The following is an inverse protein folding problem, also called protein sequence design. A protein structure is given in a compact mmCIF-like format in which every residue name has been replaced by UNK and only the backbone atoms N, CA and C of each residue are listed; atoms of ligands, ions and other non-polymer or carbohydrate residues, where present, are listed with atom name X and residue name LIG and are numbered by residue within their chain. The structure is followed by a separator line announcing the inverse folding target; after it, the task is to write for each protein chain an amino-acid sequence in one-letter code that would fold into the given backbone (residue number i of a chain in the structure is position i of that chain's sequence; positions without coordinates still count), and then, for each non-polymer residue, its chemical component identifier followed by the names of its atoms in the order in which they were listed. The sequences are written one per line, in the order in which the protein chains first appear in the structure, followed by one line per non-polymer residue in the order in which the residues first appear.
data_IF_693453961292
#
_entry.id   IF_693453961292
#
_cell.length_a   1.000
_cell.length_b   1.000
_cell.length_c   1.000
_cell.angle_alpha   90.00
_cell.angle_beta   90.00
_cell.angle_gamma   90.00
#
_symmetry.space_group_name_H-M   'P 1'
#
loop_
_entity.id
_entity.type
_entity.pdbx_description
1 polymer ?
#
# COMPACT_ATOMS: atom_id res chain seq x y z
N UNK A 1 -15.30 -17.85 -7.51
CA UNK A 1 -14.58 -17.55 -6.63
C UNK A 1 -15.01 -17.21 -5.57
N UNK A 2 -14.68 -17.87 -4.42
CA UNK A 2 -15.07 -17.82 -3.24
C UNK A 2 -14.50 -16.59 -2.67
N UNK A 3 -15.20 -15.64 -1.73
CA UNK A 3 -15.12 -14.51 -1.19
C UNK A 3 -14.11 -15.05 -0.55
N UNK A 4 -13.39 -15.69 0.29
CA UNK A 4 -12.56 -15.78 1.21
C UNK A 4 -10.84 -15.49 0.06
N UNK A 5 -11.20 -16.54 -0.81
CA UNK A 5 -9.70 -16.55 -1.76
C UNK A 5 -9.41 -15.29 -2.41
N UNK A 6 -10.06 -14.27 -2.54
CA UNK A 6 -10.36 -13.00 -3.17
C UNK A 6 -9.63 -12.15 -1.91
N UNK A 7 -10.46 -12.07 -0.84
CA UNK A 7 -9.62 -12.05 -0.02
C UNK A 7 -8.07 -12.20 0.18
N UNK A 8 -7.50 -13.53 0.63
CA UNK A 8 -6.46 -13.89 0.86
C UNK A 8 -5.36 -13.41 -0.33
N UNK A 9 -6.11 -13.15 -1.94
CA UNK A 9 -5.43 -13.15 -3.21
C UNK A 9 -4.79 -11.21 -3.03
N UNK A 10 -5.74 -10.59 -2.31
CA UNK A 10 -5.68 -9.24 -1.97
C UNK A 10 -4.69 -8.88 -1.61
N UNK A 11 -4.83 -9.78 -0.14
CA UNK A 11 -3.70 -9.66 0.97
C UNK A 11 -2.31 -10.29 0.37
N UNK A 12 -2.30 -11.44 -0.04
CA UNK A 12 -1.02 -11.51 -0.49
C UNK A 12 -0.33 -10.31 -1.74
N UNK A 13 -0.81 -9.82 -2.24
CA UNK A 13 -0.45 -8.37 -3.36
C UNK A 13 -0.23 -7.38 -2.45
N UNK A 14 -0.88 -7.44 -1.28
CA UNK A 14 -0.56 -6.15 0.02
C UNK A 14 0.78 -6.65 0.07
N UNK A 15 1.00 -7.36 0.40
CA UNK A 15 2.56 -7.90 1.58
C UNK A 15 3.36 -7.75 0.21
N UNK A 16 3.77 -8.16 -1.28
CA UNK A 16 4.64 -8.14 -2.02
C UNK A 16 4.50 -6.76 -2.60
N UNK A 17 3.76 -5.66 -2.57
CA UNK A 17 3.51 -4.65 -2.81
C UNK A 17 4.96 -3.68 -1.59
N UNK A 18 4.16 -4.19 -0.44
CA UNK A 18 4.66 -3.62 0.56
C UNK A 18 6.49 -3.67 0.91
N UNK A 19 6.76 -5.37 0.86
CA UNK A 19 8.38 -5.97 0.57
C UNK A 19 8.69 -4.97 -0.79
N UNK A 20 8.09 -5.11 -1.69
CA UNK A 20 8.89 -4.05 -3.25
C UNK A 20 9.08 -2.99 -2.39
N UNK A 21 8.22 -2.21 -1.62
CA UNK A 21 8.14 -1.16 -1.53
C UNK A 21 9.15 -0.59 -0.45
N UNK A 22 9.41 -1.51 0.39
CA UNK A 22 10.34 -1.53 1.59
C UNK A 22 11.84 -1.11 0.98
N UNK A 23 11.98 -2.25 -0.06
CA UNK A 23 13.51 -2.84 -0.98
C UNK A 23 13.60 -1.67 -1.64
N UNK A 24 12.66 -0.35 -2.25
CA UNK A 24 12.78 0.40 -3.13
C UNK A 24 13.12 1.75 -1.86
N UNK A 25 12.71 1.65 -1.35
CA UNK A 25 12.75 2.76 0.01
C UNK A 25 14.36 2.77 0.46
N UNK A 26 14.44 1.44 1.03
CA UNK A 26 16.11 1.05 1.56
C UNK A 26 16.93 1.76 1.02
N UNK A 27 17.09 1.07 -0.74
CA UNK A 27 18.05 1.47 -1.57
C UNK A 27 17.90 2.94 -1.71
N UNK A 28 16.91 3.25 -1.85
CA UNK A 28 16.56 4.96 -2.27
C UNK A 28 17.67 5.89 -0.75
N UNK A 29 17.10 5.42 0.38
CA UNK A 29 17.73 5.73 1.46
C UNK A 29 19.38 5.85 1.70
N UNK A 30 19.56 4.50 0.93
CA UNK A 30 21.01 4.22 1.32
C UNK A 30 21.98 5.07 -0.13
N UNK A 31 21.44 4.77 -1.43
CA UNK A 31 21.94 5.89 -2.37
C UNK A 31 21.67 7.47 -2.34
N UNK A 32 20.79 8.41 -1.44
CA UNK A 32 20.30 8.96 -1.55
C UNK A 32 20.91 9.70 -0.34
N UNK A 33 21.31 9.28 0.79
CA UNK A 33 21.09 9.98 2.17
C UNK A 33 22.85 10.73 2.55
N UNK A 34 23.68 10.24 1.80
CA UNK A 34 24.87 11.52 1.96
C UNK A 34 25.39 10.32 3.23
N UNK A 35 26.03 11.68 4.14
CA UNK A 35 26.42 11.12 5.51
C UNK A 35 25.52 10.76 6.73
N UNK A 36 23.66 11.17 6.34
CA UNK A 36 22.79 11.44 6.91
C UNK A 36 22.15 9.69 6.51
N UNK A 37 22.72 9.34 5.71
CA UNK A 37 22.05 7.57 5.62
C UNK A 37 22.05 6.56 6.25
N UNK A 38 23.11 6.72 7.44
CA UNK A 38 23.28 5.73 8.61
C UNK A 38 22.15 5.64 9.49
N UNK A 39 21.90 7.13 9.41
CA UNK A 39 20.34 7.43 10.61
C UNK A 39 19.41 7.21 9.82
N UNK A 40 19.08 7.61 8.76
CA UNK A 40 17.57 7.26 7.90
C UNK A 40 17.45 5.58 7.40
N UNK A 41 18.20 4.61 7.66
CA UNK A 41 18.22 3.42 7.22
C UNK A 41 17.54 2.86 8.73
N UNK A 42 17.58 2.94 9.13
CA UNK A 42 16.78 2.13 10.81
C UNK A 42 15.58 2.21 10.86
N UNK A 43 15.18 4.14 10.18
CA UNK A 43 13.84 4.84 10.33
C UNK A 43 12.96 4.03 9.11
N UNK A 44 14.08 3.98 8.33
CA UNK A 44 12.83 3.43 6.82
C UNK A 44 12.78 2.20 6.97
N UNK A 45 13.45 1.05 7.93
CA UNK A 45 13.67 -0.24 8.07
C UNK A 45 12.16 -0.31 8.97
N UNK A 46 12.29 0.31 10.21
CA UNK A 46 10.95 0.56 11.59
C UNK A 46 9.64 0.50 10.72
N UNK A 47 9.56 1.96 9.39
CA UNK A 47 8.48 2.28 8.99
C UNK A 47 8.15 0.93 7.96
N UNK A 48 8.71 0.04 7.33
CA UNK A 48 8.49 -0.22 6.55
C UNK A 48 7.89 -2.01 7.71
N UNK A 49 8.43 -2.32 8.24
CA UNK A 49 8.07 -3.48 9.24
C UNK A 49 6.66 -2.82 10.19
N UNK A 50 6.53 -1.58 10.32
CA UNK A 50 5.07 -1.41 10.35
C UNK A 50 4.32 -1.59 9.76
N UNK A 51 4.53 -0.96 8.50
CA UNK A 51 3.98 -1.44 7.00
C UNK A 51 3.21 -2.49 7.02
N UNK A 52 4.20 -3.70 7.07
CA UNK A 52 4.33 -5.00 6.98
C UNK A 52 3.15 -5.69 8.07
N UNK A 53 3.36 -5.08 9.30
CA UNK A 53 2.45 -5.36 10.55
C UNK A 53 1.06 -4.90 10.23
N UNK A 54 0.70 -3.51 10.21
CA UNK A 54 -0.55 -3.37 9.95
C UNK A 54 -1.39 -4.25 8.33
N UNK A 55 -0.65 -4.50 7.19
CA UNK A 55 -1.42 -5.00 6.13
C UNK A 55 -1.25 -6.27 6.83
N UNK A 56 -0.40 -7.16 7.78
CA UNK A 56 -1.08 -8.22 8.77
C UNK A 56 -2.34 -8.15 9.16
N UNK A 57 -1.94 -7.26 10.27
CA UNK A 57 -3.59 -7.46 11.24
C UNK A 57 -4.75 -7.00 10.31
N UNK A 58 -4.86 -6.14 9.60
CA UNK A 58 -5.63 -5.78 8.33
C UNK A 58 -6.37 -7.38 7.47
N UNK A 59 -5.42 -8.00 6.84
CA UNK A 59 -5.47 -9.78 6.49
C UNK A 59 -6.11 -10.36 7.44
N UNK A 60 -5.66 -10.28 8.86
CA UNK A 60 -6.25 -11.23 9.41
C UNK A 60 -8.06 -10.86 10.05
N UNK A 61 -7.97 -9.58 10.10
CA UNK A 61 -9.37 -9.18 10.53
C UNK A 61 -10.45 -9.14 9.66
N UNK A 62 -10.01 -9.18 8.44
CA UNK A 62 -11.08 -9.18 6.83
C UNK A 62 -11.14 -10.73 6.75
N UNK A 63 -10.17 -11.87 7.26
CA UNK A 63 -10.63 -12.87 7.44
C UNK A 63 -11.48 -13.76 7.79
N UNK A 64 -11.70 -12.42 9.64
CA UNK A 64 -12.54 -13.01 10.73
C UNK A 64 -13.91 -12.26 10.69
N UNK A 65 -14.35 -11.83 9.16
CA UNK A 65 -15.23 -11.43 8.92
C UNK A 65 -15.62 -10.39 9.68
N UNK A 66 -15.32 -9.13 9.42
CA UNK A 66 -15.25 -7.86 10.39
C UNK A 66 -16.19 -7.09 9.57
N UNK A 67 -17.31 -6.96 9.44
CA UNK A 67 -17.39 -5.73 8.63
C UNK A 67 -17.49 -4.34 8.69
N UNK A 68 -16.70 -4.10 9.81
CA UNK A 68 -16.02 -3.01 10.69
C UNK A 68 -14.77 -2.53 9.74
N UNK A 69 -14.23 -3.70 9.78
CA UNK A 69 -13.02 -3.89 9.45
C UNK A 69 -12.71 -2.91 7.10
N UNK A 70 -13.91 -4.27 6.82
CA UNK A 70 -14.24 -3.57 5.59
C UNK A 70 -14.80 -1.98 5.25
N UNK A 71 -15.30 -1.74 6.16
CA UNK A 71 -16.02 -0.35 6.23
C UNK A 71 -14.70 0.49 6.35
N UNK A 72 -13.73 0.63 7.58
CA UNK A 72 -12.98 1.15 7.47
C UNK A 72 -11.56 1.59 6.25
N UNK A 73 -11.30 -0.11 5.93
CA UNK A 73 -10.54 0.05 5.13
C UNK A 73 -10.76 0.13 3.80
N UNK A 74 -12.15 0.27 3.31
CA UNK A 74 -12.72 0.97 2.03
C UNK A 74 -12.36 2.76 2.40
N UNK A 75 -12.78 2.88 3.71
CA UNK A 75 -12.64 4.66 3.34
C UNK A 75 -11.48 5.27 3.49
N UNK A 76 -10.22 4.32 4.38
CA UNK A 76 -8.95 4.34 4.04
C UNK A 76 -8.49 4.02 2.67
N UNK A 77 -8.40 3.11 1.90
CA UNK A 77 -8.44 3.52 0.38
C UNK A 77 -8.77 4.19 -0.42
N UNK A 78 -10.19 4.84 -0.50
CA UNK A 78 -10.31 6.05 -1.14
C UNK A 78 -9.72 6.79 -0.50
N UNK A 79 -9.61 7.76 1.00
CA UNK A 79 -8.36 8.72 1.27
C UNK A 79 -7.64 8.26 0.83
N UNK A 80 -6.29 7.37 0.56
CA UNK A 80 -5.38 7.15 -0.21
C UNK A 80 -5.20 7.23 -1.80
N UNK A 81 -6.21 7.48 -2.09
CA UNK A 81 -6.69 7.22 -3.56
C UNK A 81 -6.29 8.77 -3.60
N UNK A 82 -6.77 9.71 -2.83
CA UNK A 82 -6.79 10.94 -3.17
C UNK A 82 -5.75 11.85 -2.86
N UNK A 83 -5.12 11.34 -1.64
CA UNK A 83 -3.46 11.83 -1.76
C UNK A 83 -2.32 11.84 -2.58
N UNK A 84 -2.87 9.85 -2.64
CA UNK A 84 -1.86 10.19 -3.85
C UNK A 84 -1.94 10.25 -5.16
N UNK A 85 -3.06 10.27 -5.54
CA UNK A 85 -3.52 11.46 -6.82
C UNK A 85 -2.91 12.29 -7.18
N UNK A 86 -2.95 13.26 -6.23
CA UNK A 86 -2.89 14.51 -5.32
C UNK A 86 -1.11 14.65 -5.54
N UNK A 87 -0.41 13.60 -4.89
CA UNK A 87 0.92 13.36 -5.40
C UNK A 87 1.29 13.20 -6.62
N UNK A 88 0.81 12.19 -7.37
CA UNK A 88 1.01 12.16 -8.49
C UNK A 88 0.97 13.69 -9.13
N UNK A 89 0.12 14.27 -9.61
CA UNK A 89 0.15 15.40 -9.35
C UNK A 89 1.05 16.19 -9.32
N UNK A 90 1.95 16.08 -8.32
CA UNK A 90 2.82 17.28 -8.19
C UNK A 90 3.83 17.14 -8.47
N UNK A 91 4.14 15.25 -8.77
CA UNK A 91 5.10 15.12 -9.58
C UNK A 91 4.73 15.18 -11.17
N UNK A 92 4.05 15.48 -11.59
CA UNK A 92 3.22 15.80 -13.34
C UNK A 92 4.30 17.08 -13.60
N UNK A 93 3.33 18.22 -12.62
CA UNK A 93 3.89 19.17 -12.51
C UNK A 93 5.51 19.84 -12.06
N UNK A 94 5.58 19.10 -11.30
CA UNK A 94 7.27 19.01 -11.23
C UNK A 94 8.30 19.50 -11.87
N UNK A 95 9.98 19.44 -11.26
CA UNK A 95 10.93 19.14 -12.18
C UNK A 95 10.75 17.62 -12.40
N UNK A 96 11.26 16.80 -13.11
CA UNK A 96 11.64 15.35 -13.29
C UNK A 96 12.56 15.54 -13.26
N UNK A 97 13.02 14.45 -11.86
CA UNK A 97 14.36 13.78 -11.62
C UNK A 97 14.31 12.25 -12.01
N UNK A 98 15.56 11.38 -11.60
CA UNK A 98 15.45 10.00 -12.06
C UNK A 98 14.56 9.24 -10.32
N UNK A 99 15.10 10.24 -9.57
CA UNK A 99 14.40 9.54 -8.04
C UNK A 99 13.08 10.02 -7.88
N UNK A 100 13.04 11.16 -8.35
CA UNK A 100 11.18 11.45 -8.80
C UNK A 100 10.41 10.42 -9.62
N UNK A 101 11.24 9.69 -10.79
CA UNK A 101 10.25 8.71 -11.61
C UNK A 101 10.23 7.56 -10.71
N UNK A 102 11.28 7.24 -10.27
CA UNK A 102 11.22 5.67 -9.06
C UNK A 102 10.26 6.29 -8.01
N UNK A 103 10.17 6.92 -7.13
CA UNK A 103 9.01 7.33 -6.14
C UNK A 103 7.26 7.62 -6.85
N UNK A 104 7.72 8.16 -7.65
CA UNK A 104 5.82 7.81 -9.02
C UNK A 104 5.64 7.03 -8.96
N UNK A 105 6.19 6.07 -9.77
CA UNK A 105 6.33 4.22 -10.05
C UNK A 105 5.87 3.71 -8.56
N UNK A 106 6.51 3.86 -7.78
CA UNK A 106 6.06 3.15 -6.38
C UNK A 106 4.38 3.75 -6.11
N UNK A 107 4.49 4.95 -5.71
CA UNK A 107 3.41 5.30 -5.99
C UNK A 107 2.12 5.08 -6.40
N UNK A 108 2.22 4.73 -7.72
CA UNK A 108 1.88 4.37 -8.75
C UNK A 108 1.16 2.85 -8.64
N UNK A 109 1.95 2.18 -8.17
CA UNK A 109 1.84 1.20 -7.63
C UNK A 109 0.87 0.53 -6.96
N UNK A 110 1.22 2.36 -6.04
CA UNK A 110 0.29 2.17 -4.58
C UNK A 110 -1.19 2.25 -4.84
N UNK A 111 -1.36 3.76 -5.71
CA UNK A 111 -2.72 3.38 -6.26
C UNK A 111 -3.52 2.61 -6.83
N UNK A 112 -3.06 1.79 -7.43
CA UNK A 112 -3.32 0.82 -8.45
C UNK A 112 -4.02 -0.41 -7.29
N UNK A 113 -2.79 -0.35 -6.48
CA UNK A 113 -3.53 -1.54 -4.73
C UNK A 113 -4.45 -0.89 -4.03
N UNK A 114 -4.57 0.53 -4.26
CA UNK A 114 -5.73 0.99 -3.59
C UNK A 114 -7.13 1.05 -4.18
N UNK A 115 -6.70 0.90 -5.70
CA UNK A 115 -8.08 0.50 -6.52
C UNK A 115 -8.50 -0.77 -6.82
N UNK A 116 -7.40 -1.70 -6.73
CA UNK A 116 -7.58 -3.34 -6.64
C UNK A 116 -8.29 -3.44 -5.15
N UNK A 117 -8.09 -2.65 -4.31
CA UNK A 117 -8.65 -2.75 -2.84
C UNK A 117 -10.31 -2.80 -2.92
N UNK A 118 -10.32 -1.43 -3.50
CA UNK A 118 -11.96 -0.85 -3.68
C UNK A 118 -12.85 -1.76 -4.40
N UNK A 119 -12.37 -2.23 -5.60
CA UNK A 119 -12.68 -3.17 -6.49
C UNK A 119 -12.86 -4.48 -6.17
N UNK A 120 -12.19 -5.03 -5.21
CA UNK A 120 -12.06 -6.31 -4.57
C UNK A 120 -13.09 -6.37 -3.43
N UNK A 121 -12.87 -5.40 -2.41
CA UNK A 121 -14.17 -5.24 -1.18
C UNK A 121 -15.31 -5.04 -1.58
N UNK A 122 -16.17 -4.09 -2.98
CA UNK A 122 -17.12 -4.07 -3.45
C UNK A 122 -17.82 -4.98 -3.84
N UNK A 123 -17.01 -6.16 -4.43
CA UNK A 123 -17.78 -7.16 -5.04
C UNK A 123 -18.57 -8.45 -4.42
N UNK A 124 -19.94 -8.76 -5.35
CA UNK A 124 -21.01 -8.93 -4.47
C UNK A 124 -20.13 -10.54 -3.47
N UNK A 125 -19.48 -10.86 -4.64
CA UNK A 125 -18.62 -12.51 -3.64
C UNK A 125 -18.01 -12.02 -2.47
N UNK A 126 -17.13 -10.58 -1.87
CA UNK A 126 -17.17 -10.67 -1.09
C UNK A 126 -17.96 -9.59 0.10
N UNK A 127 -19.08 -9.22 -0.44
CA UNK A 127 -20.16 -8.51 0.35
C UNK A 127 -20.47 -9.85 0.85
N UNK A 128 -21.08 -10.64 0.21
CA UNK A 128 -21.78 -11.94 0.66
C UNK A 128 -21.04 -13.06 1.95
N UNK A 129 -19.75 -12.46 1.67
CA UNK A 129 -18.68 -13.60 2.66
C UNK A 129 -19.00 -12.56 4.32
N UNK A 130 -19.17 -11.75 4.17
CA UNK A 130 -19.03 -10.44 5.35
C UNK A 130 -20.80 -10.91 5.86
N UNK A 131 -21.92 -11.44 4.64
CA UNK A 131 -23.24 -11.57 6.01
C UNK A 131 -23.31 -12.64 6.05
#
# INVERSE_FOLDING_TARGET
MEGKAKLEALTNAWYGYTLFAALVNIVSAFLGGGIFGFVAVPFVIFFSLFSLFVAWAIGKLLIKRSGLTRFIVLVFSGIGLLFGGLAMWKFVTGPWSFSGIVSAFVMGCGLWMQLRTLKTLTDRSVKNYFA
#
